data_IF_701284467186
#
_entry.id   IF_701284467186
#
_cell.length_a   1.000
_cell.length_b   1.000
_cell.length_c   1.000
_cell.angle_alpha   90.00
_cell.angle_beta   90.00
_cell.angle_gamma   90.00
#
_symmetry.space_group_name_H-M   'P 1'
#
loop_
_entity.id
_entity.type
_entity.pdbx_description
1 polymer ?
#
# COMPACT_ATOMS: atom_id res chain seq x y z
N UNK A 1 10.17 -29.86 -0.10
CA UNK A 1 11.61 -29.89 -0.13
C UNK A 1 11.67 -28.83 -1.57
N UNK A 2 11.37 -29.85 -2.63
CA UNK A 2 11.07 -29.43 -4.13
C UNK A 2 10.52 -28.69 -4.59
N UNK A 3 9.18 -28.24 -4.26
CA UNK A 3 8.55 -26.77 -4.63
C UNK A 3 9.23 -25.70 -4.22
N UNK A 4 9.73 -25.83 -2.61
CA UNK A 4 10.25 -24.69 -2.18
C UNK A 4 11.72 -24.71 -2.89
N UNK A 5 12.10 -24.86 -3.03
CA UNK A 5 13.70 -25.17 -4.14
C UNK A 5 13.61 -24.62 -5.51
N UNK A 6 12.40 -25.09 -5.90
CA UNK A 6 11.63 -24.21 -7.10
C UNK A 6 11.51 -22.81 -7.34
N UNK A 7 10.80 -22.76 -6.29
CA UNK A 7 10.23 -20.92 -5.71
C UNK A 7 11.31 -20.33 -5.35
N UNK A 8 12.28 -20.62 -4.90
CA UNK A 8 13.88 -20.09 -4.75
C UNK A 8 14.55 -19.78 -5.97
N UNK A 9 14.62 -21.07 -6.83
CA UNK A 9 15.30 -20.81 -7.65
C UNK A 9 14.74 -19.72 -9.06
N UNK A 10 13.68 -19.78 -8.85
CA UNK A 10 12.86 -19.42 -10.18
C UNK A 10 12.99 -17.71 -9.93
N UNK A 11 13.05 -17.10 -8.54
CA UNK A 11 13.11 -16.11 -7.84
C UNK A 11 14.98 -15.44 -8.08
N UNK A 12 15.74 -16.32 -7.88
CA UNK A 12 16.97 -15.92 -8.29
C UNK A 12 17.25 -15.55 -9.45
N UNK A 13 16.72 -16.74 -10.18
CA UNK A 13 16.77 -16.72 -11.86
C UNK A 13 16.30 -15.11 -12.41
N UNK A 14 15.29 -15.03 -11.76
CA UNK A 14 14.44 -13.49 -12.30
C UNK A 14 15.55 -12.52 -11.95
N UNK A 15 15.49 -12.25 -10.86
CA UNK A 15 16.79 -11.39 -10.02
C UNK A 15 17.92 -11.30 -10.78
N UNK A 16 18.40 -12.49 -11.49
CA UNK A 16 20.18 -12.63 -12.06
C UNK A 16 19.60 -12.08 -13.11
N UNK A 17 18.34 -12.41 -14.14
CA UNK A 17 18.27 -11.86 -15.78
C UNK A 17 17.99 -9.97 -15.25
N UNK A 18 17.21 -9.90 -14.42
CA UNK A 18 17.10 -8.31 -14.80
C UNK A 18 18.28 -7.56 -14.29
N UNK A 19 19.18 -7.92 -13.10
CA UNK A 19 20.25 -7.18 -13.12
C UNK A 19 21.25 -7.55 -14.44
N UNK A 20 21.17 -8.39 -15.16
CA UNK A 20 22.17 -8.49 -16.25
C UNK A 20 21.64 -8.08 -17.19
N UNK A 21 20.46 -7.36 -17.41
CA UNK A 21 20.34 -6.85 -18.82
C UNK A 21 20.08 -5.03 -18.32
N UNK A 22 19.70 -4.58 -16.84
CA UNK A 22 19.70 -3.60 -16.56
C UNK A 22 21.38 -2.87 -16.03
N UNK A 23 21.65 -3.62 -15.48
CA UNK A 23 23.27 -3.28 -14.94
C UNK A 23 24.37 -2.36 -16.50
N UNK A 24 24.15 -3.32 -17.17
CA UNK A 24 25.15 -2.62 -18.65
C UNK A 24 24.33 -1.40 -18.89
N UNK A 25 23.38 -0.97 -19.36
CA UNK A 25 22.49 0.23 -19.28
C UNK A 25 22.67 1.50 -18.28
N UNK A 26 22.87 1.29 -17.45
CA UNK A 26 23.14 1.77 -15.90
C UNK A 26 24.61 2.39 -16.24
N UNK A 27 25.13 1.22 -16.71
CA UNK A 27 26.79 1.88 -16.26
C UNK A 27 27.34 2.51 -17.59
N UNK A 28 26.51 2.23 -18.56
CA UNK A 28 26.99 3.39 -20.04
C UNK A 28 26.59 4.36 -20.07
N UNK A 29 25.16 4.89 -19.37
CA UNK A 29 24.79 6.25 -19.29
C UNK A 29 25.41 7.06 -17.97
N UNK A 30 25.76 6.21 -17.18
CA UNK A 30 26.30 6.43 -15.49
C UNK A 30 25.76 6.75 -14.76
N UNK A 31 25.62 6.10 -13.44
CA UNK A 31 24.65 5.77 -12.45
C UNK A 31 23.89 7.05 -12.20
N UNK A 32 24.55 8.15 -12.16
CA UNK A 32 24.02 9.59 -11.42
C UNK A 32 22.78 9.72 -12.63
N UNK A 33 23.02 10.12 -13.75
CA UNK A 33 22.54 10.26 -14.61
C UNK A 33 21.23 9.47 -14.62
N UNK A 34 21.38 8.03 -14.63
CA UNK A 34 20.09 7.20 -14.85
C UNK A 34 19.30 7.17 -13.55
N UNK A 35 19.72 7.29 -12.61
CA UNK A 35 19.32 7.52 -11.52
C UNK A 35 18.51 8.93 -10.96
N UNK A 36 19.37 9.74 -11.21
CA UNK A 36 18.30 11.16 -11.40
C UNK A 36 18.27 11.76 -12.19
N UNK A 37 17.99 11.55 -13.34
CA UNK A 37 17.79 12.08 -14.65
C UNK A 37 16.14 11.80 -14.73
N UNK A 38 15.92 13.05 -15.09
CA UNK A 38 14.11 13.54 -15.50
C UNK A 38 13.09 12.87 -16.79
N UNK A 39 14.71 13.24 -17.75
CA UNK A 39 13.96 12.58 -19.04
C UNK A 39 13.83 11.30 -19.16
N UNK A 40 12.43 10.21 -19.33
CA UNK A 40 12.48 8.98 -20.17
C UNK A 40 11.92 8.67 -21.52
N UNK A 41 13.03 9.24 -22.27
CA UNK A 41 12.60 8.39 -23.66
C UNK A 41 14.06 7.48 -24.45
N UNK A 42 14.06 6.17 -24.26
CA UNK A 42 14.41 5.60 -24.68
C UNK A 42 14.84 5.23 -25.89
N UNK A 43 14.23 5.94 -27.10
CA UNK A 43 14.52 6.39 -28.11
C UNK A 43 15.50 7.11 -28.56
N UNK A 44 15.18 7.92 -27.87
CA UNK A 44 16.93 8.88 -28.00
C UNK A 44 17.59 8.88 -26.78
N UNK A 45 18.23 7.85 -26.30
CA UNK A 45 18.80 6.82 -25.05
C UNK A 45 18.67 7.84 -24.29
N UNK A 46 17.58 8.98 -23.63
CA UNK A 46 17.66 9.41 -22.34
C UNK A 46 17.21 8.64 -21.36
N UNK A 47 17.65 7.69 -20.23
CA UNK A 47 16.91 7.55 -19.52
C UNK A 47 17.32 7.82 -17.65
N UNK A 48 15.87 8.86 -17.16
CA UNK A 48 16.27 8.97 -16.34
C UNK A 48 15.05 8.50 -15.40
N UNK A 49 15.44 8.05 -14.17
CA UNK A 49 14.22 7.13 -13.60
C UNK A 49 13.51 8.16 -12.25
N UNK A 50 14.47 8.93 -12.02
CA UNK A 50 13.42 10.22 -10.87
C UNK A 50 12.26 10.37 -10.83
N UNK A 51 11.73 10.74 -12.00
CA UNK A 51 10.07 10.64 -12.26
C UNK A 51 9.57 9.62 -11.41
N UNK A 52 10.12 8.79 -11.74
CA UNK A 52 9.14 6.99 -11.79
C UNK A 52 9.45 6.94 -10.05
N UNK A 53 10.76 6.92 -9.52
CA UNK A 53 11.20 7.02 -8.23
C UNK A 53 9.90 7.60 -7.71
N UNK A 54 9.76 9.01 -7.62
CA UNK A 54 9.43 10.02 -6.89
C UNK A 54 7.56 9.49 -7.01
N UNK A 55 7.37 9.30 -8.23
CA UNK A 55 6.29 9.25 -8.41
C UNK A 55 5.73 7.64 -7.14
N UNK A 56 6.49 6.73 -7.39
CA UNK A 56 6.18 5.64 -6.86
C UNK A 56 5.99 5.63 -4.77
N UNK A 57 7.12 6.93 -4.48
CA UNK A 57 6.70 7.48 -3.25
C UNK A 57 5.74 8.11 -2.55
N UNK A 58 5.41 9.23 -3.60
CA UNK A 58 4.30 10.09 -3.37
C UNK A 58 2.91 9.16 -3.47
N UNK A 59 2.94 7.85 -4.64
CA UNK A 59 1.08 7.65 -4.38
C UNK A 59 1.57 6.38 -3.74
N UNK A 60 2.80 5.52 -2.78
CA UNK A 60 2.32 4.64 -2.08
C UNK A 60 1.99 5.92 -0.67
N UNK A 61 3.00 7.16 -0.40
CA UNK A 61 2.38 7.62 1.08
C UNK A 61 1.39 7.98 1.29
N UNK A 62 0.87 8.14 0.05
CA UNK A 62 -0.93 9.41 -0.03
C UNK A 62 -1.49 7.49 -0.14
N UNK A 63 -1.13 6.68 -0.29
CA UNK A 63 -2.32 5.06 -0.09
C UNK A 63 -1.75 4.99 1.23
N UNK A 64 -0.56 4.88 2.37
CA UNK A 64 -0.36 4.76 3.41
C UNK A 64 -1.13 5.93 3.87
N UNK A 65 -1.46 7.14 3.85
CA UNK A 65 -2.08 7.89 4.53
C UNK A 65 -3.34 8.02 4.87
N UNK A 66 -3.84 6.98 3.40
CA UNK A 66 -5.37 6.77 3.20
C UNK A 66 -5.67 5.27 4.51
N UNK A 67 -5.25 4.22 3.75
CA UNK A 67 -5.57 3.11 4.06
C UNK A 67 -4.94 2.76 5.73
N UNK A 68 -3.97 3.04 6.40
CA UNK A 68 -3.53 2.79 7.61
C UNK A 68 -4.23 3.53 8.28
N UNK A 69 -4.65 4.95 8.50
CA UNK A 69 -5.83 5.09 9.57
C UNK A 69 -6.66 4.61 9.42
N UNK A 70 -7.54 4.19 8.27
CA UNK A 70 -8.67 3.48 7.90
C UNK A 70 -8.77 2.05 8.88
N UNK A 71 -7.41 1.73 8.22
CA UNK A 71 -7.91 -0.06 8.34
C UNK A 71 -7.18 0.19 9.91
N UNK A 72 -7.05 0.48 10.74
CA UNK A 72 -6.42 0.66 12.17
C UNK A 72 -7.71 1.08 13.14
N UNK A 73 -8.30 2.15 12.25
CA UNK A 73 -9.86 2.65 12.74
C UNK A 73 -10.19 1.23 12.81
N UNK A 74 -10.85 0.46 11.78
CA UNK A 74 -11.88 -0.89 11.57
C UNK A 74 -10.52 -1.53 12.24
N UNK A 75 -9.43 -2.11 12.73
CA UNK A 75 -9.24 -3.36 13.46
C UNK A 75 -9.44 -2.71 14.83
N UNK A 76 -9.37 -1.66 15.47
CA UNK A 76 -9.83 -0.95 16.52
C UNK A 76 -11.45 -1.63 16.64
N UNK A 77 -11.94 -1.39 16.08
CA UNK A 77 -13.40 -1.39 16.15
C UNK A 77 -13.86 -2.79 16.19
N UNK A 78 -12.97 -3.50 15.43
CA UNK A 78 -13.45 -5.11 15.54
C UNK A 78 -13.12 -5.51 16.57
N UNK A 79 -11.94 -5.05 17.24
CA UNK A 79 -11.36 -5.41 18.30
C UNK A 79 -12.08 -5.47 19.93
N UNK A 80 -12.61 -3.98 19.97
CA UNK A 80 -12.81 -3.47 20.73
C UNK A 80 -14.10 -2.88 21.18
N UNK A 81 -14.82 -2.80 19.71
CA UNK A 81 -16.25 -2.38 20.05
C UNK A 81 -17.20 -3.19 19.17
N UNK A 82 -16.94 -4.15 18.10
CA UNK A 82 -17.58 -4.91 17.61
C UNK A 82 -18.37 -6.13 18.73
N UNK A 83 -19.82 -6.37 18.44
CA UNK A 83 -20.18 -8.05 18.85
C UNK A 83 -19.17 -8.64 18.46
N UNK A 84 -19.39 -10.00 19.11
CA UNK A 84 -18.40 -11.63 18.52
C UNK A 84 -19.02 -11.62 17.57
N UNK A 85 -20.30 -12.01 16.98
CA UNK A 85 -20.40 -12.27 15.69
C UNK A 85 -20.52 -11.16 14.82
N UNK A 86 -20.31 -9.76 14.61
CA UNK A 86 -19.77 -9.07 13.78
C UNK A 86 -18.39 -9.56 13.51
N UNK A 87 -17.64 -9.14 14.56
CA UNK A 87 -16.48 -9.50 14.31
C UNK A 87 -16.00 -10.88 13.31
N UNK A 88 -16.82 -12.04 13.86
CA UNK A 88 -16.87 -13.54 13.23
C UNK A 88 -17.58 -13.51 11.58
N UNK A 89 -18.29 -12.59 11.46
CA UNK A 89 -18.51 -12.27 10.24
C UNK A 89 -17.76 -11.67 9.49
N UNK A 90 -17.60 -10.22 9.57
CA UNK A 90 -16.50 -9.17 8.80
C UNK A 90 -14.99 -10.27 8.67
N UNK A 91 -14.35 -10.72 9.52
CA UNK A 91 -13.13 -11.05 9.49
C UNK A 91 -12.71 -12.18 8.07
N UNK A 92 -13.82 -12.59 7.94
CA UNK A 92 -13.58 -13.86 6.61
C UNK A 92 -14.01 -12.69 4.99
N UNK A 93 -14.96 -12.25 5.40
CA UNK A 93 -14.94 -11.20 4.61
C UNK A 93 -14.06 -10.16 4.17
N UNK A 94 -13.24 -9.54 4.96
CA UNK A 94 -12.05 -8.69 4.80
C UNK A 94 -11.06 -9.21 4.42
N UNK A 95 -10.64 -10.92 4.73
CA UNK A 95 -9.73 -12.10 4.58
C UNK A 95 -10.43 -12.00 2.58
N UNK A 96 -11.60 -12.20 2.11
CA UNK A 96 -11.93 -12.19 0.97
C UNK A 96 -11.74 -11.29 -0.19
N UNK A 97 -11.09 -10.22 0.64
CA UNK A 97 -11.30 -8.73 0.03
C UNK A 97 -9.51 -8.82 -0.54
N UNK A 98 -8.58 -8.85 0.70
CA UNK A 98 -7.76 -9.33 0.45
C UNK A 98 -7.11 -10.29 -1.25
N UNK A 99 -7.72 -10.98 -1.05
CA UNK A 99 -7.06 -12.31 -2.35
C UNK A 99 -7.80 -11.62 -3.73
N UNK A 100 -8.51 -10.54 -3.35
CA UNK A 100 -8.75 -9.52 -4.90
C UNK A 100 -7.82 -9.16 -5.84
N UNK A 101 -7.60 -9.75 -7.30
CA UNK A 101 -6.29 -9.23 -7.89
C UNK A 101 -6.27 -8.14 -7.99
N UNK A 102 -5.14 -7.21 -8.34
CA UNK A 102 -4.87 -6.13 -7.80
C UNK A 102 -5.51 -5.22 -9.48
N UNK A 103 -5.70 -5.87 -10.86
CA UNK A 103 -6.11 -5.37 -11.59
C UNK A 103 -7.10 -5.11 -11.51
N UNK A 104 -8.02 -5.78 -10.55
CA UNK A 104 -9.39 -5.47 -10.53
C UNK A 104 -10.01 -4.44 -9.57
N UNK A 105 -9.24 -3.89 -8.67
CA UNK A 105 -8.61 -2.66 -8.18
C UNK A 105 -8.47 -1.41 -9.36
N UNK A 106 -7.41 -1.83 -9.53
CA UNK A 106 -7.12 -0.60 -10.81
C UNK A 106 -8.64 -0.34 -11.63
N UNK A 107 -8.98 -1.60 -12.56
CA UNK A 107 -10.30 -1.26 -13.15
C UNK A 107 -11.86 0.03 -12.48
N UNK A 108 -11.78 -0.84 -11.48
CA UNK A 108 -12.70 -0.35 -10.41
C UNK A 108 -11.91 1.43 -10.08
N UNK A 109 -11.36 1.18 -10.49
CA UNK A 109 -10.79 2.40 -10.43
C UNK A 109 -11.02 3.35 -11.62
N UNK A 110 -10.38 3.20 -12.48
CA UNK A 110 -11.08 3.62 -13.76
C UNK A 110 -12.44 4.17 -14.21
N UNK A 111 -13.42 3.21 -13.98
CA UNK A 111 -14.64 2.90 -13.88
C UNK A 111 -15.23 3.86 -13.05
N UNK A 112 -14.93 4.12 -11.60
CA UNK A 112 -15.52 4.51 -10.56
C UNK A 112 -14.64 6.02 -10.14
N UNK A 113 -13.43 5.91 -9.62
CA UNK A 113 -12.61 6.93 -9.49
C UNK A 113 -12.10 7.81 -9.86
N UNK A 114 -12.08 7.67 -11.44
CA UNK A 114 -11.41 8.48 -12.41
C UNK A 114 -12.05 9.52 -13.21
N UNK A 115 -13.17 8.92 -13.67
CA UNK A 115 -14.62 10.16 -13.32
C UNK A 115 -14.32 10.78 -12.35
N UNK A 116 -14.88 10.50 -11.18
CA UNK A 116 -15.45 11.31 -10.08
C UNK A 116 -14.33 12.24 -9.58
N UNK A 117 -13.16 12.09 -9.55
CA UNK A 117 -12.33 12.82 -9.56
C UNK A 117 -12.09 13.83 -10.86
N UNK A 118 -11.99 13.49 -12.29
CA UNK A 118 -12.56 14.42 -13.54
C UNK A 118 -13.43 15.43 -13.29
N UNK A 119 -14.20 14.77 -12.56
CA UNK A 119 -15.70 15.40 -13.28
C UNK A 119 -16.12 16.66 -11.77
N UNK A 120 -15.40 16.19 -10.36
CA UNK A 120 -15.19 17.06 -9.53
C UNK A 120 -14.41 18.10 -8.81
N UNK A 121 -13.08 17.55 -9.15
CA UNK A 121 -11.94 17.96 -8.97
C UNK A 121 -11.01 18.63 -10.24
N UNK A 122 -11.27 18.69 -11.35
CA UNK A 122 -11.06 18.70 -12.63
C UNK A 122 -9.71 17.63 -12.98
N UNK A 123 -8.65 18.30 -14.01
CA UNK A 123 -8.06 17.52 -14.35
C UNK A 123 -8.13 16.25 -15.44
N UNK A 124 -7.29 15.68 -15.38
CA UNK A 124 -7.38 14.64 -16.58
C UNK A 124 -8.06 13.27 -15.79
N UNK A 125 -7.92 13.58 -14.19
CA UNK A 125 -8.61 12.07 -13.96
C UNK A 125 -8.09 11.21 -13.38
N UNK A 126 -7.14 10.59 -14.19
CA UNK A 126 -5.47 9.65 -14.11
C UNK A 126 -4.69 10.44 -13.30
N UNK A 127 -4.40 10.35 -12.02
CA UNK A 127 -3.71 11.29 -11.25
C UNK A 127 -2.88 10.33 -9.93
N UNK A 128 -2.29 11.22 -9.51
CA UNK A 128 -1.35 10.99 -7.98
C UNK A 128 -2.62 9.86 -6.92
N UNK A 129 -3.73 10.99 -7.13
CA UNK A 129 -4.95 10.99 -6.05
C UNK A 129 -5.53 9.79 -6.47
N UNK A 130 -6.03 9.53 -7.75
CA UNK A 130 -6.94 8.14 -8.10
C UNK A 130 -5.89 6.79 -7.46
N UNK A 131 -4.48 6.75 -7.87
CA UNK A 131 -3.82 5.88 -7.96
C UNK A 131 -3.74 5.76 -5.96
N UNK A 132 -3.38 6.71 -5.44
CA UNK A 132 -3.36 6.65 -3.71
C UNK A 132 -4.38 6.10 -3.28
N UNK A 133 -5.80 6.53 -3.87
CA UNK A 133 -7.05 6.39 -3.27
C UNK A 133 -7.09 4.68 -3.18
N UNK A 134 -7.59 4.11 -4.64
CA UNK A 134 -7.61 3.24 -5.08
C UNK A 134 -6.09 1.89 -4.08
N UNK A 135 -4.79 2.30 -4.37
CA UNK A 135 -4.07 1.68 -3.71
C UNK A 135 -4.49 1.48 -1.82
N UNK A 136 -4.97 2.91 -1.47
CA UNK A 136 -5.41 2.75 -0.15
C UNK A 136 -6.10 1.92 0.01
N UNK A 137 -7.40 1.82 -0.62
CA UNK A 137 -8.41 0.66 -0.40
C UNK A 137 -7.82 -0.90 -0.55
N UNK A 138 -7.36 -1.16 -0.90
CA UNK A 138 -5.98 -2.22 -1.73
C UNK A 138 -5.30 -2.46 -0.64
N UNK A 139 -5.00 -2.04 0.39
CA UNK A 139 -4.19 -2.37 1.58
C UNK A 139 -5.07 -2.28 2.29
N UNK A 140 -6.36 -1.88 2.57
CA UNK A 140 -7.47 -2.28 3.83
C UNK A 140 -7.32 -3.52 4.27
N UNK A 141 -7.57 -4.48 4.04
CA UNK A 141 -7.60 -5.70 4.42
C UNK A 141 -6.43 -6.13 4.85
N UNK A 142 -4.99 -5.92 4.22
CA UNK A 142 -3.90 -6.68 4.95
C UNK A 142 -3.58 -5.47 6.17
N UNK A 143 -3.93 -4.16 6.37
CA UNK A 143 -3.66 -3.50 7.75
C UNK A 143 -4.50 -4.04 8.56
N UNK A 144 -5.88 -3.86 8.15
CA UNK A 144 -6.77 -4.75 9.41
C UNK A 144 -6.52 -5.84 10.06
N UNK A 145 -6.38 -6.79 8.83
CA UNK A 145 -5.85 -8.32 9.64
C UNK A 145 -5.15 -8.54 10.58
N UNK A 146 -4.04 -7.83 10.19
CA UNK A 146 -2.79 -7.39 10.83
C UNK A 146 -2.54 -7.24 12.14
N UNK A 147 -3.68 -6.16 12.21
CA UNK A 147 -3.79 -5.06 13.07
C UNK A 147 -4.49 -5.42 14.19
N UNK A 148 -5.78 -6.51 13.76
CA UNK A 148 -6.64 -7.23 14.98
C UNK A 148 -5.33 -8.32 15.27
N UNK A 149 -5.02 -9.20 14.62
CA UNK A 149 -3.73 -9.84 15.06
C UNK A 149 -2.94 -9.46 16.44
N UNK A 150 -2.40 -8.34 15.99
CA UNK A 150 -1.49 -7.29 16.96
C UNK A 150 -2.75 -7.28 18.21
N UNK A 151 -3.84 -6.46 18.18
CA UNK A 151 -5.03 -6.67 19.12
C UNK A 151 -4.59 -7.95 20.14
N UNK A 152 -4.95 -9.02 19.28
CA UNK A 152 -5.33 -9.77 20.37
C UNK A 152 -3.99 -10.68 20.79
N UNK A 153 -3.01 -10.40 20.38
CA UNK A 153 -1.86 -10.51 20.76
C UNK A 153 -1.44 -10.00 22.63
N UNK A 154 -1.98 -8.56 22.24
CA UNK A 154 -1.82 -7.97 23.76
C UNK A 154 -2.45 -8.86 25.00
N UNK A 155 -1.83 -8.97 26.12
CA UNK A 155 -2.34 -9.89 27.26
C UNK A 155 -4.18 -9.51 28.02
N UNK A 156 -4.73 -10.41 28.18
CA UNK A 156 -6.02 -9.58 28.21
C UNK A 156 -5.99 -8.87 30.08
N UNK A 157 -4.93 -8.90 30.55
CA UNK A 157 -4.32 -8.03 31.91
C UNK A 157 -4.94 -6.76 31.81
N UNK A 158 -4.31 -6.53 30.17
CA UNK A 158 -3.68 -5.54 30.12
C UNK A 158 -5.09 -4.62 30.47
N UNK A 159 -5.95 -4.78 29.63
CA UNK A 159 -7.27 -4.65 29.27
C UNK A 159 -7.96 -4.25 30.85
N UNK A 160 -8.21 -5.16 31.51
CA UNK A 160 -8.91 -5.59 32.41
C UNK A 160 -8.26 -4.76 33.74
N UNK A 161 -6.83 -4.91 33.59
CA UNK A 161 -6.27 -3.65 34.46
C UNK A 161 -6.21 -2.19 34.74
N UNK A 162 -6.75 -1.96 32.98
CA UNK A 162 -7.25 -0.31 32.64
C UNK A 162 -8.64 0.07 33.35
N UNK A 163 -9.25 -1.03 32.97
CA UNK A 163 -11.05 -1.36 33.43
C UNK A 163 -10.94 -1.09 34.86
N UNK A 164 -10.24 -1.59 35.59
CA UNK A 164 -10.18 -1.97 36.97
C UNK A 164 -9.78 -0.59 38.12
N UNK A 165 -9.14 0.29 37.27
CA UNK A 165 -8.28 1.60 37.26
C UNK A 165 -9.34 2.50 37.13
N UNK A 166 -10.58 2.18 36.02
CA UNK A 166 -11.90 3.41 35.94
C UNK A 166 -11.43 4.13 34.36
N UNK A 167 -10.62 3.54 33.66
CA UNK A 167 -10.35 4.07 32.54
C UNK A 167 -11.80 3.42 31.25
N UNK A 168 -12.22 4.33 30.67
CA UNK A 168 -13.25 4.34 29.69
C UNK A 168 -12.39 3.44 28.38
N UNK A 169 -13.42 2.48 27.89
CA UNK A 169 -12.82 2.06 26.78
C UNK A 169 -12.15 2.69 25.90
N UNK A 170 -12.55 3.90 24.95
CA UNK A 170 -11.62 4.71 24.94
C UNK A 170 -10.24 4.91 25.23
N UNK A 171 -10.11 5.58 26.35
CA UNK A 171 -9.13 5.64 27.21
C UNK A 171 -8.28 4.02 27.40
N UNK A 172 -8.44 3.52 27.47
CA UNK A 172 -8.11 1.81 27.55
C UNK A 172 -7.26 1.84 26.27
N UNK A 173 -8.04 1.69 25.13
CA UNK A 173 -7.69 1.78 23.76
C UNK A 173 -6.58 2.58 23.41
N UNK A 174 -6.65 3.63 23.38
CA UNK A 174 -5.33 5.07 23.56
C UNK A 174 -4.66 4.65 23.86
N UNK A 175 -4.55 4.59 25.57
CA UNK A 175 -3.54 4.94 26.18
C UNK A 175 -2.61 3.40 26.79
N UNK A 176 -3.31 2.23 26.51
CA UNK A 176 -3.07 0.96 27.22
C UNK A 176 -2.81 0.47 25.65
N UNK A 177 -3.89 -0.25 24.71
CA UNK A 177 -3.81 -1.32 23.65
C UNK A 177 -3.29 -0.90 22.52
N UNK A 178 -2.99 0.35 22.19
CA UNK A 178 -2.51 1.00 20.95
C UNK A 178 -0.88 0.60 21.25
N UNK A 179 -0.35 1.63 22.21
CA UNK A 179 0.97 1.35 22.67
C UNK A 179 1.39 -0.18 22.76
N UNK A 180 0.51 -0.88 23.33
CA UNK A 180 1.16 -2.29 23.84
C UNK A 180 1.27 -2.90 22.22
N UNK A 181 0.17 -3.01 21.54
CA UNK A 181 0.00 -3.50 20.30
C UNK A 181 1.11 -2.92 18.95
N UNK A 182 1.85 -1.73 19.47
CA UNK A 182 2.39 -0.63 18.43
C UNK A 182 3.42 -1.68 17.44
N UNK A 183 4.35 -2.67 17.86
CA UNK A 183 5.11 -3.59 16.89
C UNK A 183 4.15 -4.35 16.14
N UNK A 184 3.08 -5.35 16.37
CA UNK A 184 2.41 -5.20 15.35
C UNK A 184 2.00 -4.40 14.38
N UNK A 185 1.25 -3.40 14.77
CA UNK A 185 0.90 -2.35 13.90
C UNK A 185 1.59 -1.82 13.02
N UNK A 186 2.98 -1.52 13.75
CA UNK A 186 3.80 -1.23 12.61
C UNK A 186 3.87 -2.30 11.32
N UNK A 187 4.31 -3.75 12.02
CA UNK A 187 4.38 -5.10 10.84
C UNK A 187 2.91 -4.82 9.79
N UNK A 188 1.97 -4.43 10.60
CA UNK A 188 0.98 -4.18 9.24
C UNK A 188 1.03 -2.99 8.45
N UNK A 189 1.31 -1.80 8.89
CA UNK A 189 2.17 -0.42 7.77
C UNK A 189 3.03 -1.49 6.82
N UNK A 190 3.97 -1.81 7.60
CA UNK A 190 5.00 -2.00 6.52
C UNK A 190 4.67 -2.98 5.70
N UNK A 191 3.92 -4.30 5.89
CA UNK A 191 3.14 -4.96 5.22
C UNK A 191 2.39 -4.32 3.74
N UNK A 192 1.32 -3.51 4.50
CA UNK A 192 0.46 -2.94 3.07
C UNK A 192 1.42 -2.24 2.31
N UNK A 193 2.39 -1.47 2.71
CA UNK A 193 3.65 -0.67 1.90
C UNK A 193 3.80 -1.32 1.17
N UNK A 194 4.72 -2.81 1.24
CA UNK A 194 4.71 -3.64 0.37
C UNK A 194 4.04 -3.76 -0.35
N UNK A 195 2.90 -4.23 -0.29
CA UNK A 195 2.08 -4.73 -0.89
C UNK A 195 1.45 -3.04 -1.81
N UNK A 196 1.64 -2.35 -1.10
CA UNK A 196 1.16 -1.02 -2.56
C UNK A 196 2.36 -0.59 -3.65
N UNK A 197 3.60 -0.81 -3.13
CA UNK A 197 4.64 -0.88 -3.93
C UNK A 197 4.68 -2.18 -4.79
N UNK A 198 4.06 -2.70 -4.52
CA UNK A 198 4.21 -4.24 -5.31
C UNK A 198 3.05 -4.34 -6.55
N UNK A 199 2.33 -3.77 -6.08
CA UNK A 199 0.60 -3.38 -6.75
C UNK A 199 0.91 -2.71 -8.08
N UNK A 200 1.92 -3.32 -9.48
CA UNK A 200 2.10 -2.53 -10.63
C UNK A 200 0.75 -2.59 -11.78
N UNK A 201 0.32 -3.47 -11.71
CA UNK A 201 -1.09 -3.61 -12.95
C UNK A 201 -2.31 -2.53 -12.29
N UNK A 202 -2.43 -2.33 -10.75
CA UNK A 202 -3.61 -1.45 -10.63
C UNK A 202 -2.67 -0.05 -10.69
N UNK A 203 -1.56 0.73 -10.89
CA UNK A 203 -1.37 1.62 -10.68
C UNK A 203 -0.89 2.20 -12.25
N UNK A 204 -0.69 0.94 -13.24
CA UNK A 204 -0.60 1.23 -14.24
C UNK A 204 -1.72 2.12 -14.97
N UNK A 205 -2.90 1.57 -14.60
CA UNK A 205 -4.46 1.91 -15.06
C UNK A 205 -4.66 3.24 -14.60
N UNK A 206 -4.36 3.73 -13.61
CA UNK A 206 -4.98 4.74 -13.39
C UNK A 206 -3.99 5.54 -12.87
N UNK A 207 -2.55 5.48 -12.99
CA UNK A 207 -1.97 7.03 -12.86
C UNK A 207 -1.67 7.81 -13.65
N UNK A 208 -1.91 7.22 -14.65
CA UNK A 208 -1.92 8.05 -16.09
C UNK A 208 -0.53 8.19 -17.15
N UNK A 209 0.42 7.06 -16.51
CA UNK A 209 1.49 6.58 -16.75
C UNK A 209 2.56 8.02 -17.55
N UNK A 210 2.14 9.34 -17.33
CA UNK A 210 3.40 10.28 -17.55
C UNK A 210 4.95 9.88 -16.80
N UNK A 211 5.88 9.88 -17.93
CA UNK A 211 7.29 10.04 -17.31
C UNK A 211 7.77 11.63 -16.86
N UNK A 212 7.34 12.06 -15.78
CA UNK A 212 7.30 13.25 -15.19
C UNK A 212 7.04 13.62 -13.50
N UNK A 213 8.02 14.42 -13.22
CA UNK A 213 7.60 14.56 -11.73
C UNK A 213 6.40 15.35 -10.87
N UNK A 214 5.48 14.69 -9.87
CA UNK A 214 4.33 15.09 -10.37
C UNK A 214 4.44 16.52 -9.72
N UNK A 215 3.68 17.30 -10.30
CA UNK A 215 3.60 19.04 -9.36
C UNK A 215 2.52 19.40 -8.49
N UNK A 216 1.48 18.18 -8.57
CA UNK A 216 0.18 18.26 -7.84
C UNK A 216 -0.63 16.78 -7.64
N UNK A 217 -1.37 16.66 -6.73
CA UNK A 217 -2.10 15.30 -6.62
C UNK A 217 -2.87 15.12 -7.94
N UNK A 218 -3.50 15.95 -8.67
CA UNK A 218 -4.44 15.68 -9.17
C UNK A 218 -3.25 15.65 -10.94
N UNK A 219 -2.14 15.57 -10.68
CA UNK A 219 -0.96 15.23 -11.83
C UNK A 219 -1.21 14.39 -11.90
N UNK A 220 -1.24 13.40 -13.67
CA UNK A 220 -0.21 12.35 -13.44
C UNK A 220 0.69 11.56 -13.41
N UNK A 221 0.93 10.39 -13.25
CA UNK A 221 2.69 10.18 -12.84
C UNK A 221 2.81 8.44 -13.39
N UNK A 222 4.10 8.51 -13.72
CA UNK A 222 4.31 6.85 -13.49
C UNK A 222 5.37 6.41 -12.48
N UNK A 223 4.98 5.25 -12.18
CA UNK A 223 4.93 4.51 -10.76
C UNK A 223 6.34 3.83 -11.24
#
# INVERSE_FOLDING_TARGET
>A
LMIAFSAVSILVIITVFIFSEGTPIMFRHGPGRFLLGLDWYPSEKAFGLLPMIVGSFVVTAGALLIGVPMGLACAVVLTQFASKRAARVLKPVIELLAGIPSVVYGFIGIVVIVPIIRDHLGGPGLSVLAAAIVLGVMILPTVISISVDAFHAVPPSYREGSIALGATVWQTVRMVMLPAARSGIVAAVILGMGRAIGATMAVILIAGNAAAVPSSPLAPVRT
#
